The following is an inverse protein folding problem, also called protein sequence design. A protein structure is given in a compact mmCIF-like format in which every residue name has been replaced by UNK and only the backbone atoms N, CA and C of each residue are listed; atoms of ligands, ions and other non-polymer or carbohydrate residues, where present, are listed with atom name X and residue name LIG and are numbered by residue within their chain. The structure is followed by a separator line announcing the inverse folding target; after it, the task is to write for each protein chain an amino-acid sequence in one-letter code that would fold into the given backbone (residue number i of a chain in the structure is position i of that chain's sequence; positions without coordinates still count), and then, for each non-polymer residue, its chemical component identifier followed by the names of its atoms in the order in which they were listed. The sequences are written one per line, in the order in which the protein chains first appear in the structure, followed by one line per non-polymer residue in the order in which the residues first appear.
data_IF_359582631858
#
_entry.id   IF_359582631858
#
_cell.length_a   1.000
_cell.length_b   1.000
_cell.length_c   1.000
_cell.angle_alpha   90.00
_cell.angle_beta   90.00
_cell.angle_gamma   90.00
#
_symmetry.space_group_name_H-M   'P 1'
#
loop_
_entity.id
_entity.type
_entity.pdbx_description
1 polymer ?
#
# COMPACT_ATOMS: atom_id res chain seq x y z
N UNK A 1 -11.72 10.33 7.61
CA UNK A 1 -10.65 11.56 7.44
C UNK A 1 -9.86 11.16 6.14
N UNK A 2 -10.72 12.05 5.01
CA UNK A 2 -10.36 11.55 3.34
C UNK A 2 -9.35 12.00 2.75
N UNK A 3 -8.36 12.97 3.65
CA UNK A 3 -7.33 12.99 2.84
C UNK A 3 -6.48 11.51 2.82
N UNK A 4 -6.57 11.12 4.30
CA UNK A 4 -5.53 9.61 4.45
C UNK A 4 -5.50 8.63 3.26
N UNK A 5 -7.03 8.71 2.49
CA UNK A 5 -7.93 7.68 1.76
C UNK A 5 -7.19 7.50 0.08
N UNK A 6 -7.59 8.94 -0.05
CA UNK A 6 -6.64 9.87 -1.11
C UNK A 6 -5.22 9.25 -1.58
N UNK A 7 -4.16 9.32 -0.21
CA UNK A 7 -3.05 9.23 -0.54
C UNK A 7 -2.53 7.93 -0.41
N UNK A 8 -3.62 6.51 -0.45
CA UNK A 8 -3.23 5.69 -0.77
C UNK A 8 -3.55 5.31 -2.03
N UNK A 9 -4.77 5.63 -2.42
CA UNK A 9 -5.19 5.40 -4.09
C UNK A 9 -4.33 5.98 -4.94
N UNK A 10 -3.76 7.30 -4.28
CA UNK A 10 -2.33 7.79 -5.49
C UNK A 10 -1.43 7.24 -5.44
N UNK A 11 -1.08 6.69 -3.98
CA UNK A 11 0.48 5.89 -4.23
C UNK A 11 0.45 4.80 -5.00
N UNK A 12 -0.88 3.98 -4.65
CA UNK A 12 -1.09 2.28 -5.37
C UNK A 12 -0.84 2.92 -6.79
N UNK A 13 -1.56 3.92 -7.45
CA UNK A 13 -1.87 4.31 -8.92
C UNK A 13 -0.46 4.47 -9.33
N UNK A 14 0.62 5.43 -8.77
CA UNK A 14 1.77 5.78 -8.68
C UNK A 14 2.65 4.87 -9.22
N UNK A 15 2.62 3.20 -8.05
CA UNK A 15 2.97 2.19 -8.36
C UNK A 15 2.84 1.23 -9.21
N UNK A 16 1.49 1.21 -10.13
CA UNK A 16 1.44 0.86 -11.14
C UNK A 16 1.92 1.48 -12.40
N UNK A 17 2.32 2.98 -12.24
CA UNK A 17 2.42 3.36 -13.16
C UNK A 17 4.29 3.52 -13.24
N UNK A 18 4.53 2.86 -12.19
CA UNK A 18 6.13 2.76 -12.00
C UNK A 18 6.31 1.61 -12.50
N UNK A 19 5.63 0.42 -12.25
CA UNK A 19 5.73 -1.25 -13.13
C UNK A 19 5.32 -0.82 -14.64
N UNK A 20 4.17 -0.12 -15.12
CA UNK A 20 4.12 0.01 -16.56
C UNK A 20 5.06 0.58 -17.33
N UNK A 21 5.86 1.38 -16.08
CA UNK A 21 7.06 2.76 -17.05
C UNK A 21 8.43 1.13 -16.77
N UNK A 22 8.82 0.60 -15.49
CA UNK A 22 9.76 -0.73 -16.24
C UNK A 22 9.75 -1.63 -17.05
N UNK A 23 8.26 -1.92 -17.69
CA UNK A 23 7.84 -2.82 -18.28
C UNK A 23 8.56 -2.66 -20.09
N UNK A 24 8.24 -1.05 -20.25
CA UNK A 24 8.94 -0.58 -21.37
C UNK A 24 10.07 -0.60 -21.83
N UNK A 25 10.63 -1.02 -23.12
CA UNK A 25 11.56 -1.04 -23.87
C UNK A 25 12.63 0.11 -23.62
N UNK A 26 12.56 1.54 -23.48
CA UNK A 26 12.67 3.03 -24.15
C UNK A 26 13.07 3.13 -22.51
N UNK A 27 13.17 2.43 -21.53
CA UNK A 27 14.00 2.88 -20.17
C UNK A 27 15.55 2.88 -19.76
N UNK A 28 16.21 4.06 -19.67
CA UNK A 28 17.48 4.20 -19.50
C UNK A 28 17.78 3.51 -18.40
N UNK A 29 18.89 2.54 -17.93
CA UNK A 29 19.21 2.18 -16.46
C UNK A 29 18.98 3.04 -15.51
N UNK A 30 19.63 4.17 -15.50
CA UNK A 30 19.38 5.02 -14.46
C UNK A 30 18.10 5.99 -14.02
N UNK A 31 17.32 5.47 -15.10
CA UNK A 31 15.98 5.91 -14.99
C UNK A 31 15.46 4.87 -14.29
N UNK A 32 15.62 3.25 -14.47
CA UNK A 32 15.04 1.94 -13.90
C UNK A 32 14.98 2.04 -13.01
N UNK A 33 16.66 2.58 -12.39
CA UNK A 33 16.97 2.68 -10.71
C UNK A 33 16.34 3.62 -9.57
N UNK A 34 16.17 4.87 -10.68
CA UNK A 34 15.15 5.86 -9.85
C UNK A 34 13.83 5.16 -9.05
N UNK A 35 13.28 4.63 -10.13
CA UNK A 35 11.99 4.16 -10.39
C UNK A 35 11.91 3.39 -9.63
N UNK A 36 12.59 2.23 -9.59
CA UNK A 36 12.58 1.03 -8.46
C UNK A 36 13.08 1.36 -6.97
N UNK A 37 13.80 2.30 -7.03
CA UNK A 37 13.91 2.96 -5.35
C UNK A 37 12.45 3.45 -4.86
N UNK A 38 11.55 4.71 -5.89
CA UNK A 38 10.92 4.95 -5.59
C UNK A 38 9.58 3.71 -5.11
N UNK A 39 9.58 3.01 -6.53
CA UNK A 39 8.47 1.30 -6.15
C UNK A 39 8.84 0.93 -4.66
N UNK A 40 9.88 0.57 -4.27
CA UNK A 40 10.06 0.33 -3.33
C UNK A 40 9.81 0.74 -1.63
N UNK A 41 10.15 2.40 -2.27
CA UNK A 41 9.62 3.19 -1.17
C UNK A 41 7.73 3.41 -1.03
N UNK A 42 7.14 3.29 -1.81
CA UNK A 42 5.62 3.16 -2.16
C UNK A 42 5.32 1.80 -1.62
N UNK A 43 5.72 1.01 -2.26
CA UNK A 43 5.12 -0.67 -1.44
C UNK A 43 5.77 -0.56 0.48
N UNK A 44 6.58 -0.08 0.50
CA UNK A 44 7.05 -0.44 1.81
C UNK A 44 5.86 1.11 2.73
N UNK A 45 5.47 1.84 2.32
CA UNK A 45 4.73 2.84 2.79
C UNK A 45 2.87 2.24 2.60
N UNK A 46 2.45 1.75 1.87
CA UNK A 46 1.44 1.22 1.45
C UNK A 46 1.34 -0.17 2.36
N UNK A 47 2.18 -0.86 3.05
CA UNK A 47 2.43 -2.27 3.47
C UNK A 47 2.02 -1.73 5.11
N UNK A 48 2.70 -0.75 5.50
CA UNK A 48 2.63 0.36 6.63
C UNK A 48 1.41 0.50 6.55
N UNK A 49 0.42 1.09 6.20
CA UNK A 49 -0.86 1.71 6.30
C UNK A 49 -1.85 0.52 6.51
N UNK A 50 -1.35 -0.81 5.49
CA UNK A 50 -2.53 -1.43 5.68
C UNK A 50 -2.06 -2.75 7.05
N UNK A 51 -1.01 -2.73 7.87
CA UNK A 51 -0.63 -3.01 8.83
C UNK A 51 -1.36 -2.17 10.65
N UNK A 52 -1.25 -0.63 10.36
CA UNK A 52 -1.64 0.16 10.66
C UNK A 52 -3.31 -0.18 10.92
N UNK A 53 -3.97 -0.31 9.88
CA UNK A 53 -5.99 -0.91 9.72
C UNK A 53 -5.93 -1.71 10.07
N UNK A 54 -5.23 -3.04 10.48
CA UNK A 54 -5.37 -4.38 10.62
C UNK A 54 -5.15 -3.92 11.65
N UNK A 55 -4.29 -3.62 12.52
CA UNK A 55 -4.12 -3.49 14.24
C UNK A 55 -5.70 -2.22 14.59
N UNK A 56 -5.89 -1.54 13.91
CA UNK A 56 -7.04 -0.72 14.59
C UNK A 56 -8.09 -1.50 14.20
N UNK A 57 -8.67 -2.37 13.59
CA UNK A 57 -9.70 -3.32 13.37
C UNK A 57 -9.33 -4.39 14.78
N UNK A 58 -8.22 -5.27 14.31
CA UNK A 58 -8.31 -5.73 15.79
C UNK A 58 -8.29 -5.62 17.40
N UNK A 59 -7.66 -4.20 17.36
CA UNK A 59 -8.10 -3.64 18.86
C UNK A 59 -9.75 -3.25 19.02
N UNK A 60 -10.88 -2.91 17.59
CA UNK A 60 -12.11 -2.72 17.82
C UNK A 60 -12.46 -4.06 18.08
N UNK A 61 -12.12 -5.36 17.42
CA UNK A 61 -12.81 -6.52 17.68
C UNK A 61 -12.29 -6.92 19.19
N UNK A 62 -11.39 -6.94 19.50
CA UNK A 62 -11.04 -6.81 20.79
C UNK A 62 -12.00 -6.45 21.97
N UNK A 63 -12.20 -5.16 21.97
CA UNK A 63 -12.92 -4.07 22.82
C UNK A 63 -14.87 -4.41 22.47
N UNK A 64 -15.27 -5.40 21.78
CA UNK A 64 -16.51 -5.50 21.05
C UNK A 64 -17.07 -6.83 21.38
N UNK A 65 -17.58 -7.74 22.11
CA UNK A 65 -18.00 -8.46 22.31
C UNK A 65 -19.28 -9.26 21.78
N UNK A 66 -18.73 -10.26 21.03
CA UNK A 66 -19.03 -11.45 19.78
C UNK A 66 -18.44 -11.57 18.31
N UNK A 67 -17.30 -10.22 18.06
CA UNK A 67 -16.45 -10.58 17.12
C UNK A 67 -15.13 -11.17 16.88
N UNK A 68 -15.00 -11.87 16.39
CA UNK A 68 -13.70 -12.50 16.34
C UNK A 68 -13.21 -11.80 15.09
N UNK A 69 -11.46 -11.83 14.83
CA UNK A 69 -10.80 -11.71 13.95
C UNK A 69 -11.07 -12.56 12.49
N UNK A 70 -10.94 -13.82 13.06
CA UNK A 70 -11.50 -15.10 12.24
C UNK A 70 -13.04 -14.93 11.95
N UNK A 71 -13.91 -14.16 12.02
CA UNK A 71 -15.05 -14.29 11.42
C UNK A 71 -14.88 -12.75 10.38
N UNK A 72 -13.55 -12.86 9.88
CA UNK A 72 -13.10 -12.02 8.54
C UNK A 72 -11.99 -12.19 7.45
N UNK A 73 -12.48 -13.42 6.73
CA UNK A 73 -11.29 -13.99 5.96
C UNK A 73 -10.67 -12.81 5.42
N UNK A 74 -9.83 -12.22 6.37
CA UNK A 74 -8.59 -11.47 5.08
C UNK A 74 -7.71 -12.69 4.88
#
# INVERSE_FOLDING_TARGET
MPEKEQSVEKALARLEQIVKSLEGDDVSLEESLKLFEEGVRLADTLKKRLEEGELRVKKVLESTEGFRLDDFEI
#
